data_IF_765578185396
#
_entry.id   IF_765578185396
#
_cell.length_a   1.000
_cell.length_b   1.000
_cell.length_c   1.000
_cell.angle_alpha   90.00
_cell.angle_beta   90.00
_cell.angle_gamma   90.00
#
_symmetry.space_group_name_H-M   'P 1'
#
loop_
_entity.id
_entity.type
_entity.pdbx_description
1 polymer ?
#
# COMPACT_ATOMS: atom_id res chain seq x y z
N UNK A 1 -7.83 -11.87 23.68
CA UNK A 1 -8.23 -10.66 22.15
C UNK A 1 -7.28 -10.68 21.58
N UNK A 2 -6.63 -11.48 20.72
CA UNK A 2 -5.26 -10.70 20.11
C UNK A 2 -5.96 -9.67 19.17
N UNK A 3 -4.60 -7.95 19.96
CA UNK A 3 -4.43 -6.90 19.14
C UNK A 3 -3.73 -6.94 17.60
N UNK A 4 -4.20 -6.23 16.87
CA UNK A 4 -3.19 -5.94 15.70
C UNK A 4 -2.08 -6.07 15.93
N UNK A 5 -1.60 -5.42 17.37
CA UNK A 5 -0.16 -5.36 17.73
C UNK A 5 0.70 -6.90 17.98
N UNK A 6 -0.37 -7.57 18.61
CA UNK A 6 0.50 -8.68 18.69
C UNK A 6 1.13 -9.44 17.91
N UNK A 7 0.17 -9.31 16.38
CA UNK A 7 0.60 -9.59 15.24
C UNK A 7 1.99 -9.14 14.55
N UNK A 8 2.01 -7.42 15.11
CA UNK A 8 2.68 -6.76 14.88
C UNK A 8 4.82 -7.14 15.90
N UNK A 9 3.92 -7.53 16.83
CA UNK A 9 5.33 -8.03 17.60
C UNK A 9 5.61 -9.35 16.94
N UNK A 10 5.14 -10.18 16.63
CA UNK A 10 5.63 -11.47 15.24
C UNK A 10 5.90 -11.13 14.30
N UNK A 11 5.59 -10.41 13.63
CA UNK A 11 6.21 -9.78 12.55
C UNK A 11 7.27 -9.11 11.98
N UNK A 12 7.98 -8.29 13.19
CA UNK A 12 8.39 -7.04 13.17
C UNK A 12 10.18 -8.01 14.44
N UNK A 13 9.36 -9.27 14.99
CA UNK A 13 9.77 -9.77 15.79
C UNK A 13 10.77 -8.81 17.09
N UNK A 14 9.88 -8.50 17.45
CA UNK A 14 10.03 -7.15 18.03
C UNK A 14 8.87 -6.76 19.69
N UNK A 15 8.93 -6.59 20.56
CA UNK A 15 8.52 -6.22 21.59
C UNK A 15 7.19 -5.36 21.95
N UNK A 16 5.88 -5.36 22.05
CA UNK A 16 4.81 -4.29 22.13
C UNK A 16 5.51 -2.71 22.95
N UNK A 17 6.26 -2.74 23.46
CA UNK A 17 7.28 -1.55 23.75
C UNK A 17 8.31 -0.69 23.27
N UNK A 18 8.69 -1.83 21.81
CA UNK A 18 9.59 -1.07 20.91
C UNK A 18 9.21 -0.24 19.95
N UNK A 19 7.34 -0.34 19.80
CA UNK A 19 7.07 0.37 18.49
C UNK A 19 7.13 1.67 18.92
N UNK A 20 7.44 2.58 17.60
CA UNK A 20 6.94 4.28 17.58
C UNK A 20 5.43 3.97 17.86
N UNK A 21 4.59 4.16 18.61
CA UNK A 21 3.42 4.30 18.39
C UNK A 21 2.92 5.48 18.54
N UNK A 22 3.84 6.80 17.96
CA UNK A 22 3.19 8.16 17.66
C UNK A 22 2.75 8.03 16.12
N UNK A 23 4.27 7.34 15.43
CA UNK A 23 3.83 6.88 14.13
C UNK A 23 2.66 6.48 13.36
N UNK A 24 2.41 5.15 14.52
CA UNK A 24 1.30 4.08 14.25
C UNK A 24 -0.25 4.70 14.47
N UNK A 25 -0.12 5.80 15.38
CA UNK A 25 -1.55 6.11 16.06
C UNK A 25 -1.72 7.78 14.56
N UNK A 26 -0.34 8.12 14.19
CA UNK A 26 -1.03 9.17 13.00
C UNK A 26 -1.47 8.58 12.04
N UNK A 27 -0.73 7.79 11.22
CA UNK A 27 -1.23 6.87 10.39
C UNK A 27 -2.64 6.64 10.22
N UNK A 28 -2.76 6.14 11.81
CA UNK A 28 -4.25 5.04 11.81
C UNK A 28 -5.24 6.35 11.77
N UNK A 29 -5.07 8.11 12.70
CA UNK A 29 -5.97 9.19 12.54
C UNK A 29 -6.16 9.53 11.30
N UNK A 30 -4.97 10.11 10.30
CA UNK A 30 -4.72 10.09 9.14
C UNK A 30 -5.52 9.28 8.24
N UNK A 31 -5.44 7.97 8.06
CA UNK A 31 -6.04 7.29 7.35
C UNK A 31 -7.58 7.08 7.51
N UNK A 32 -8.35 7.63 8.64
CA UNK A 32 -9.55 7.42 8.95
C UNK A 32 -9.97 9.04 8.80
N UNK A 33 -9.46 9.84 8.45
CA UNK A 33 -9.59 11.36 8.24
C UNK A 33 -10.09 11.67 6.98
N UNK A 34 -9.09 11.01 6.31
CA UNK A 34 -9.30 11.06 4.61
C UNK A 34 -9.82 10.35 3.69
N UNK A 35 -10.60 10.94 2.79
CA UNK A 35 -11.79 10.63 1.75
C UNK A 35 -11.44 9.51 1.02
N UNK A 36 -9.97 9.55 0.63
CA UNK A 36 -9.10 8.50 -0.10
C UNK A 36 -8.50 7.46 0.58
N UNK A 37 -8.45 6.60 -0.04
CA UNK A 37 -7.27 5.49 0.56
C UNK A 37 -6.09 5.62 0.25
N UNK A 38 -5.43 5.92 1.48
CA UNK A 38 -4.04 6.36 1.33
C UNK A 38 -2.96 5.37 1.97
N UNK A 39 -1.50 4.98 1.17
CA UNK A 39 -0.65 4.40 1.47
C UNK A 39 0.51 5.57 2.22
N UNK A 40 1.54 5.14 3.39
CA UNK A 40 2.47 5.83 3.80
C UNK A 40 3.56 5.37 3.20
N UNK A 41 4.75 5.88 3.68
CA UNK A 41 5.71 5.80 3.52
C UNK A 41 6.62 6.37 4.66
N UNK A 42 7.09 4.64 5.12
CA UNK A 42 8.20 5.52 6.42
C UNK A 42 9.72 4.28 6.22
N UNK A 43 10.59 5.22 6.99
CA UNK A 43 11.71 4.36 7.68
C UNK A 43 11.41 3.14 8.30
N UNK A 44 12.02 2.17 8.17
CA UNK A 44 11.65 0.79 9.22
C UNK A 44 11.98 1.37 11.02
N UNK A 45 13.20 2.09 10.54
CA UNK A 45 14.03 2.74 11.78
C UNK A 45 13.08 3.81 12.68
N UNK A 46 11.93 4.17 11.86
CA UNK A 46 10.94 5.12 12.63
C UNK A 46 9.25 4.23 12.92
N UNK A 47 9.84 3.60 12.91
CA UNK A 47 8.36 2.32 13.55
C UNK A 47 9.04 1.48 14.67
N UNK A 48 10.40 1.32 14.56
CA UNK A 48 10.22 0.23 16.17
C UNK A 48 12.09 1.34 17.03
N UNK A 49 11.88 1.20 17.93
CA UNK A 49 12.94 2.09 18.94
C UNK A 49 14.66 1.18 18.54
N UNK A 50 14.20 -0.35 18.23
CA UNK A 50 15.45 -0.92 18.16
C UNK A 50 15.40 -1.36 16.89
N UNK A 51 17.04 -2.33 16.59
CA UNK A 51 17.22 -2.49 15.37
C UNK A 51 16.55 -3.58 15.11
N UNK A 52 15.91 -3.81 13.66
CA UNK A 52 15.87 -4.88 12.96
C UNK A 52 16.12 -5.23 11.94
N UNK A 53 15.80 -6.10 11.11
CA UNK A 53 16.09 -6.38 9.52
C UNK A 53 15.80 -5.10 8.97
N UNK A 54 14.42 -4.33 9.21
CA UNK A 54 14.10 -3.75 8.04
C UNK A 54 14.77 -2.13 8.53
N UNK A 55 15.21 -2.17 9.38
CA UNK A 55 15.65 -0.50 10.33
C UNK A 55 15.92 0.20 9.28
N UNK A 56 17.23 -0.58 7.96
CA UNK A 56 17.59 0.29 7.12
C UNK A 56 16.68 0.70 5.90
N UNK A 57 15.38 -0.12 5.89
CA UNK A 57 14.76 0.27 4.41
C UNK A 57 13.65 0.86 4.67
N UNK A 58 12.97 1.46 3.54
CA UNK A 58 11.19 2.13 3.55
C UNK A 58 10.33 1.22 3.55
N UNK A 59 9.65 0.70 4.30
CA UNK A 59 8.26 0.61 4.49
C UNK A 59 7.07 1.02 3.81
N UNK A 60 5.74 0.71 3.17
CA UNK A 60 5.00 0.99 2.61
C UNK A 60 3.82 0.32 3.43
N UNK A 61 3.04 1.65 4.29
CA UNK A 61 2.12 0.95 5.13
C UNK A 61 1.16 1.44 4.50
N UNK A 62 -0.21 0.17 4.83
CA UNK A 62 -1.76 0.33 4.22
C UNK A 62 -2.18 -0.09 5.17
N UNK A 63 -2.48 0.92 5.43
CA UNK A 63 -3.61 1.45 6.44
C UNK A 63 -5.31 0.28 5.96
N UNK A 64 -5.87 -0.78 6.05
CA UNK A 64 -7.00 -1.32 6.07
C UNK A 64 -8.00 -1.56 7.29
N UNK A 65 -8.12 -0.38 8.41
CA UNK A 65 -8.39 -0.02 9.57
C UNK A 65 -10.35 -0.30 8.76
N UNK A 66 -11.27 -1.29 9.45
CA UNK A 66 -12.57 -1.87 9.36
C UNK A 66 -12.41 -2.61 8.22
N UNK A 67 -11.49 -3.26 7.63
CA UNK A 67 -10.92 -4.48 7.15
C UNK A 67 -10.39 -6.03 7.52
N UNK A 68 -10.72 -6.65 8.03
CA UNK A 68 -10.34 -8.03 8.34
C UNK A 68 -9.28 -8.08 7.64
N UNK A 69 -7.96 -9.16 7.98
CA UNK A 69 -6.98 -9.72 6.28
C UNK A 69 -7.62 -10.93 5.94
N UNK A 70 -8.66 -11.79 6.62
CA UNK A 70 -9.33 -12.52 5.63
C UNK A 70 -10.48 -12.03 4.22
N UNK A 71 -10.39 -10.60 4.82
CA UNK A 71 -11.29 -10.23 3.81
C UNK A 71 -10.77 -9.57 2.69
N UNK A 72 -9.29 -10.06 1.99
CA UNK A 72 -9.06 -9.81 1.28
C UNK A 72 -8.02 -10.90 0.22
N UNK A 73 -7.25 -10.92 -0.44
CA UNK A 73 -6.85 -12.21 -1.29
C UNK A 73 -5.60 -12.01 -0.78
N UNK A 74 -4.53 -13.40 -0.89
CA UNK A 74 -3.33 -13.35 -0.54
C UNK A 74 -2.70 -12.24 -0.63
N UNK A 75 -1.54 -11.71 0.36
CA UNK A 75 -0.76 -10.70 0.55
C UNK A 75 0.42 -10.85 0.00
N UNK A 76 0.70 -12.28 0.12
CA UNK A 76 1.97 -12.36 -0.93
C UNK A 76 2.13 -13.11 -2.26
N UNK A 77 0.61 -13.21 -2.72
CA UNK A 77 0.44 -13.22 -4.13
C UNK A 77 1.72 -12.54 -5.55
N UNK A 78 2.00 -13.23 -6.28
CA UNK A 78 2.67 -12.52 -7.01
C UNK A 78 1.60 -11.23 -7.25
N UNK A 79 1.85 -9.90 -8.03
CA UNK A 79 1.21 -9.07 -8.46
C UNK A 79 1.30 -8.09 -9.87
N UNK A 80 0.49 -8.46 -10.76
CA UNK A 80 0.44 -7.36 -11.89
C UNK A 80 0.40 -5.98 -11.85
N UNK A 81 0.96 -5.61 -13.14
CA UNK A 81 0.42 -3.84 -12.88
C UNK A 81 -0.95 -3.67 -14.05
N UNK A 82 -1.88 -2.63 -13.89
CA UNK A 82 -3.23 -2.32 -14.48
C UNK A 82 -2.98 -0.33 -14.00
N UNK A 83 -3.84 -0.40 -14.94
CA UNK A 83 -4.38 1.11 -15.06
C UNK A 83 -5.41 1.67 -14.53
N UNK A 84 -5.75 2.12 -13.27
CA UNK A 84 -6.87 2.40 -12.32
C UNK A 84 -7.32 3.83 -12.74
N UNK A 85 -8.50 3.41 -12.88
CA UNK A 85 -9.38 5.38 -12.76
C UNK A 85 -9.30 5.82 -11.04
N UNK A 86 -8.60 6.83 -10.44
CA UNK A 86 -9.40 7.91 -9.48
C UNK A 86 -10.32 8.13 -9.88
N UNK A 87 -11.00 8.12 -8.24
CA UNK A 87 -12.23 8.82 -8.06
C UNK A 87 -12.85 10.60 -9.01
N UNK A 88 -11.96 10.67 -9.59
CA UNK A 88 -11.86 12.23 -10.40
C UNK A 88 -11.77 12.08 -11.64
N UNK A 89 -11.61 10.46 -12.27
CA UNK A 89 -11.74 10.03 -13.43
C UNK A 89 -10.12 10.18 -14.25
N UNK A 90 -9.00 10.81 -13.64
CA UNK A 90 -7.41 10.40 -13.75
C UNK A 90 -7.36 8.99 -14.02
N UNK A 91 -6.59 8.80 -15.07
CA UNK A 91 -5.56 7.40 -14.66
C UNK A 91 -4.15 7.25 -13.98
N UNK A 92 -4.61 6.22 -13.25
CA UNK A 92 -3.13 5.97 -12.02
C UNK A 92 -2.74 4.38 -12.92
N UNK A 93 -1.48 3.97 -12.81
CA UNK A 93 -0.89 3.14 -12.85
C UNK A 93 -0.37 2.50 -11.14
N UNK A 94 -1.48 1.46 -11.26
CA UNK A 94 -0.94 0.36 -10.13
C UNK A 94 -0.47 -0.70 -9.86
N UNK A 95 0.25 -0.48 -8.78
CA UNK A 95 0.24 -2.42 -8.62
C UNK A 95 -0.79 -3.48 -8.00
N UNK A 96 -1.13 -4.23 -8.54
CA UNK A 96 -2.61 -4.98 -8.36
C UNK A 96 -2.04 -5.96 -7.05
N UNK A 97 -2.37 -5.89 -5.76
CA UNK A 97 -1.90 -6.80 -4.72
C UNK A 97 -2.77 -7.30 -4.29
N UNK A 98 -2.84 -8.55 -3.37
CA UNK A 98 -3.94 -9.06 -2.43
C UNK A 98 -4.82 -10.02 -3.39
N UNK A 99 -4.44 -10.23 -4.28
CA UNK A 99 -5.10 -11.16 -5.53
C UNK A 99 -6.18 -10.29 -6.48
N UNK A 100 -5.18 -8.86 -7.20
CA UNK A 100 -5.79 -7.86 -7.33
C UNK A 100 -6.69 -7.30 -6.96
N UNK A 101 -7.16 -7.18 -5.47
CA UNK A 101 -8.03 -6.48 -4.37
C UNK A 101 -7.51 -5.28 -4.01
N UNK A 102 -6.20 -4.87 -4.24
CA UNK A 102 -5.76 -3.73 -3.79
C UNK A 102 -5.08 -2.95 -5.09
N UNK A 103 -4.89 -1.82 -5.34
CA UNK A 103 -4.53 -0.95 -5.78
C UNK A 103 -3.95 -0.45 -5.67
N UNK A 104 -2.18 -0.43 -5.73
CA UNK A 104 -1.41 0.65 -5.08
C UNK A 104 -0.22 1.74 -5.86
N UNK A 105 -0.64 2.75 -5.99
CA UNK A 105 -0.12 3.68 -6.76
C UNK A 105 1.51 2.96 -6.77
N UNK A 106 1.65 3.01 -8.60
CA UNK A 106 3.16 2.61 -8.27
C UNK A 106 4.39 3.70 -8.51
N UNK A 107 3.91 4.78 -8.14
CA UNK A 107 4.68 5.80 -7.61
C UNK A 107 5.31 5.65 -6.52
N UNK A 108 4.53 5.01 -5.67
CA UNK A 108 5.41 4.70 -4.06
C UNK A 108 6.48 3.66 -4.15
N UNK A 109 6.75 2.87 -5.55
CA UNK A 109 8.18 2.60 -5.69
C UNK A 109 9.43 3.27 -5.59
N UNK A 110 8.85 4.31 -6.52
CA UNK A 110 10.19 4.81 -6.65
C UNK A 110 10.56 5.66 -4.90
N UNK A 111 9.68 6.24 -4.35
CA UNK A 111 9.23 7.13 -3.12
C UNK A 111 9.83 6.06 -1.80
N UNK A 112 9.76 4.40 -1.83
CA UNK A 112 10.29 3.33 -1.38
C UNK A 112 11.85 3.22 -1.73
N UNK A 113 12.62 4.12 -2.34
CA UNK A 113 14.18 3.95 -2.48
C UNK A 113 14.21 2.35 -3.51
N UNK A 114 12.83 1.92 -4.17
CA UNK A 114 13.32 0.47 -5.03
C UNK A 114 14.04 -0.37 -5.77
N UNK A 115 14.90 1.68 -6.43
CA UNK A 115 15.73 1.69 -7.82
C UNK A 115 16.71 0.96 -7.01
N UNK A 116 17.28 0.21 -5.99
CA UNK A 116 17.92 -0.04 -5.32
C UNK A 116 18.27 -1.45 -4.91
N UNK A 117 17.38 -1.73 -4.41
CA UNK A 117 16.92 -3.33 -3.72
C UNK A 117 16.39 -4.25 -4.64
N UNK A 118 15.50 -3.88 -5.29
CA UNK A 118 14.57 -4.21 -6.11
C UNK A 118 13.37 -4.93 -5.62
N UNK A 119 13.29 -4.98 -4.44
CA UNK A 119 12.37 -5.28 -3.48
C UNK A 119 12.03 -4.33 -2.81
N UNK A 120 10.37 -4.23 -1.71
CA UNK A 120 9.69 -3.79 -1.46
C UNK A 120 8.96 -4.14 -0.10
N UNK A 121 8.91 -3.69 0.95
CA UNK A 121 8.19 -4.30 2.16
C UNK A 121 6.95 -3.50 2.30
N UNK A 122 5.11 -4.15 2.52
CA UNK A 122 4.56 -3.38 2.68
C UNK A 122 4.14 -4.12 4.08
N UNK A 123 3.38 -3.23 4.83
CA UNK A 123 2.74 -2.95 5.89
C UNK A 123 1.41 -2.86 5.91
N UNK A 124 0.75 -4.12 5.78
CA UNK A 124 -0.80 -4.04 6.24
C UNK A 124 -1.26 -4.39 7.76
N UNK A 125 -2.02 -3.45 7.68
CA UNK A 125 -2.37 -3.25 8.90
C UNK A 125 -4.23 -3.06 9.04
N UNK A 126 -4.57 -4.39 9.10
CA UNK A 126 -6.00 -4.45 9.90
C UNK A 126 -6.67 -4.68 10.76
N UNK A 127 -7.70 -4.71 11.21
CA UNK A 127 -8.46 -5.01 12.25
C UNK A 127 -7.95 -5.86 13.39
N UNK A 128 -8.10 -6.82 12.76
CA UNK A 128 -7.02 -8.44 13.48
C UNK A 128 -5.96 -8.82 13.31
N UNK A 129 -5.29 -8.38 12.56
CA UNK A 129 -3.88 -8.43 12.58
C UNK A 129 -2.77 -7.55 11.65
N UNK A 130 -1.51 -7.28 12.11
CA UNK A 130 -0.65 -6.95 11.14
C UNK A 130 -0.04 -8.17 9.97
N UNK A 131 0.55 -7.61 9.21
CA UNK A 131 1.80 -8.64 8.25
C UNK A 131 2.49 -7.73 7.38
N UNK A 132 3.27 -8.16 7.22
CA UNK A 132 4.54 -7.41 6.62
C UNK A 132 4.90 -8.98 5.52
N UNK A 133 4.64 -8.17 4.35
CA UNK A 133 5.07 -9.11 2.83
C UNK A 133 6.48 -8.43 2.13
N UNK A 134 7.47 -8.98 1.46
CA UNK A 134 8.03 -8.63 0.81
C UNK A 134 7.89 -8.92 -0.97
N UNK A 135 8.07 -8.07 -1.71
CA UNK A 135 7.92 -7.92 -3.34
C UNK A 135 8.74 -8.15 -3.61
N UNK A 136 9.44 -8.65 -4.63
CA UNK A 136 10.24 -8.24 -5.85
C UNK A 136 9.69 -7.47 -7.07
N UNK A 137 10.35 -6.59 -7.63
CA UNK A 137 10.12 -5.64 -8.78
C UNK A 137 11.07 -7.17 -9.66
N UNK A 138 10.85 -7.83 -10.67
CA UNK A 138 11.39 -8.50 -11.71
C UNK A 138 11.15 -7.70 -13.01
N UNK A 139 12.25 -8.17 -13.95
CA UNK A 139 11.91 -7.29 -15.47
C UNK A 139 10.50 -6.95 -16.28
N UNK A 140 10.15 -8.57 -15.96
CA UNK A 140 8.37 -8.44 -16.58
C UNK A 140 7.48 -7.25 -15.80
N UNK A 141 7.51 -7.28 -15.19
CA UNK A 141 6.89 -6.56 -13.82
C UNK A 141 7.33 -5.06 -14.25
N UNK A 142 9.24 -4.52 -14.27
CA UNK A 142 9.05 -3.30 -14.93
C UNK A 142 8.79 -2.99 -16.18
N UNK A 143 8.52 -4.09 -17.24
CA UNK A 143 7.97 -4.13 -18.41
C UNK A 143 6.69 -3.05 -18.22
N UNK A 144 6.05 -4.19 -17.68
CA UNK A 144 4.40 -4.10 -17.59
C UNK A 144 4.26 -2.25 -17.05
N UNK A 145 5.17 -2.08 -15.62
CA UNK A 145 4.99 -1.28 -15.36
C UNK A 145 5.25 0.11 -16.59
N UNK A 146 6.12 0.04 -17.23
CA UNK A 146 6.76 0.98 -17.96
C UNK A 146 4.98 1.28 -18.97
N UNK A 147 4.61 0.03 -19.44
CA UNK A 147 3.54 -0.07 -20.46
C UNK A 147 2.10 0.81 -19.60
N UNK A 148 1.68 0.42 -18.47
CA UNK A 148 1.09 0.92 -17.87
C UNK A 148 1.09 2.61 -17.45
N UNK A 149 2.47 3.25 -17.16
CA UNK A 149 2.72 4.48 -17.29
C UNK A 149 2.13 5.06 -18.36
N UNK A 150 2.68 4.51 -19.68
CA UNK A 150 2.44 5.16 -20.71
C UNK A 150 1.32 5.33 -20.89
N UNK A 151 0.21 4.23 -20.52
CA UNK A 151 -1.07 4.46 -20.95
C UNK A 151 -1.48 5.59 -20.00
N UNK A 152 -1.23 5.65 -18.56
CA UNK A 152 -1.82 6.57 -17.88
C UNK A 152 -1.63 8.12 -18.25
N UNK A 153 -0.17 8.51 -19.05
CA UNK A 153 0.02 9.76 -19.49
C UNK A 153 -0.82 10.49 -20.49
N UNK A 154 -0.89 8.92 -21.47
CA UNK A 154 -1.66 9.79 -22.79
C UNK A 154 -2.78 9.55 -22.72
N UNK A 155 -3.54 9.20 -21.70
CA UNK A 155 -4.59 9.54 -22.05
C UNK A 155 -5.68 10.31 -21.10
N UNK A 156 -6.63 11.32 -21.96
CA UNK A 156 -7.41 12.24 -21.33
C UNK A 156 -8.24 11.53 -20.45
N UNK A 157 -8.42 12.03 -19.09
CA UNK A 157 -9.52 11.34 -17.72
C UNK A 157 -10.73 11.44 -18.35
N UNK A 158 -11.19 10.35 -17.71
CA UNK A 158 -12.51 9.59 -18.14
C UNK A 158 -14.34 11.11 -17.64
N UNK A 159 -14.99 10.39 -18.48
CA UNK A 159 -15.92 11.54 -18.64
C UNK A 159 -17.01 11.10 -17.51
N UNK A 160 -17.57 11.96 -17.04
CA UNK A 160 -18.39 11.54 -16.17
C UNK A 160 -19.34 10.74 -15.87
N UNK A 161 -19.85 9.90 -17.22
CA UNK A 161 -20.50 8.52 -17.22
C UNK A 161 -19.75 7.27 -17.30
N UNK A 162 -18.27 7.40 -17.59
CA UNK A 162 -17.64 6.61 -17.70
C UNK A 162 -16.63 6.49 -16.40
N UNK A 163 -16.51 7.17 -15.29
CA UNK A 163 -16.20 6.97 -14.03
C UNK A 163 -17.47 6.46 -12.99
N UNK A 164 -19.14 6.68 -13.26
CA UNK A 164 -19.91 6.17 -12.57
C UNK A 164 -20.05 4.45 -13.22
N UNK A 165 -19.66 4.46 -14.30
CA UNK A 165 -20.04 3.18 -15.09
C UNK A 165 -18.51 2.22 -14.28
N UNK A 166 -16.95 3.22 -13.95
CA UNK A 166 -15.97 2.29 -13.61
C UNK A 166 -16.70 2.18 -12.34
N UNK A 167 -17.05 3.05 -11.13
CA UNK A 167 -17.79 2.98 -9.46
C UNK A 167 -18.45 2.14 -9.61
N UNK A 168 -19.26 1.55 -10.48
CA UNK A 168 -20.36 0.36 -10.30
C UNK A 168 -19.48 -0.82 -10.63
N UNK A 169 -18.59 -0.88 -11.56
CA UNK A 169 -18.15 -2.39 -11.62
C UNK A 169 -17.31 -2.29 -10.44
N UNK A 170 -16.26 -1.58 -10.00
CA UNK A 170 -15.45 -1.46 -8.81
C UNK A 170 -15.91 -1.60 -7.78
N UNK A 171 -17.65 -0.96 -7.46
CA UNK A 171 -18.42 -1.79 -6.03
C UNK A 171 -18.63 -3.02 -6.36
N UNK A 172 -18.71 -3.56 -7.62
CA UNK A 172 -19.33 -5.37 -7.73
C UNK A 172 -18.10 -6.20 -7.98
N UNK A 173 -16.99 -5.71 -7.90
CA UNK A 173 -15.60 -6.34 -7.89
C UNK A 173 -15.26 -6.39 -6.48
N UNK A 174 -14.73 -7.15 -5.90
CA UNK A 174 -13.91 -7.08 -4.52
C UNK A 174 -12.75 -6.45 -4.43
N UNK A 175 -12.73 -4.94 -4.96
CA UNK A 175 -12.36 -4.19 -4.75
C UNK A 175 -11.61 -2.72 -4.00
N UNK A 176 -10.64 -3.28 -3.27
CA UNK A 176 -10.61 -1.90 -1.62
C UNK A 176 -10.98 -0.53 -2.19
N UNK A 177 -9.93 -0.38 -3.68
CA UNK A 177 -9.63 1.03 -3.81
C UNK A 177 -7.94 0.96 -4.52
N UNK A 178 -7.93 2.52 -5.11
CA UNK A 178 -6.34 2.80 -5.00
C UNK A 178 -5.47 3.40 -4.07
N UNK A 179 -4.73 3.26 -3.56
CA UNK A 179 -3.92 3.91 -2.35
C UNK A 179 -3.16 4.43 -3.09
N UNK A 180 -2.99 5.78 -2.90
CA UNK A 180 -2.38 7.14 -3.42
C UNK A 180 -1.32 7.08 -2.28
N UNK A 181 0.00 7.62 -2.15
CA UNK A 181 0.79 8.03 -0.87
C UNK A 181 1.21 9.04 -0.31
N UNK A 182 1.62 8.73 0.76
CA UNK A 182 2.37 10.00 1.53
C UNK A 182 3.48 9.77 2.38
N UNK A 183 4.52 10.56 1.86
CA UNK A 183 5.83 10.16 2.39
C UNK A 183 5.84 10.53 4.21
N UNK A 184 6.49 10.53 4.83
CA UNK A 184 6.62 10.66 6.18
C UNK A 184 8.09 10.01 6.66
N UNK A 185 9.08 9.82 5.66
CA UNK A 185 10.21 9.30 6.02
C UNK A 185 10.96 11.13 6.44
N UNK A 186 10.37 12.03 5.93
CA UNK A 186 10.92 13.55 6.56
C UNK A 186 10.00 14.32 6.87
N UNK A 187 10.31 14.34 8.93
CA UNK A 187 10.14 15.28 9.02
C UNK A 187 11.43 15.56 9.94
N UNK A 188 12.53 16.13 9.41
CA UNK A 188 13.23 16.77 10.21
C UNK A 188 12.76 18.27 10.99
#
# INVERSE_FOLDING_TARGET
>A
MNTYFDSLCETLECDEYAFNMLILERIRISSLERPTRTSYIIRGSQLTDVDTEFSGSKIVVVPLFGINSNAIGDVDSHFPSDVKPRADGARLSCFMLADETVALATMVAHWADMDVDDEFHILWLFDDEAHLSTHYIDDDIRHELQIANAIAEDHNPLTHEEIRAWQNTAATANYIGIFDFVDLCDED
#
